data_IF_883935600626
#
_entry.id   IF_883935600626
#
_cell.length_a   1.000
_cell.length_b   1.000
_cell.length_c   1.000
_cell.angle_alpha   90.00
_cell.angle_beta   90.00
_cell.angle_gamma   90.00
#
_symmetry.space_group_name_H-M   'P 1'
#
loop_
_entity.id
_entity.type
_entity.pdbx_description
1 polymer ?
#
# COMPACT_ATOMS: atom_id res chain seq x y z
N UNK A 1 3.41 14.62 -10.91
CA UNK A 1 2.70 14.31 -9.71
C UNK A 1 1.95 12.98 -9.80
N UNK A 2 2.12 11.33 -8.71
CA UNK A 2 1.52 10.40 -8.57
C UNK A 2 0.43 10.21 -7.99
N UNK A 3 -0.70 9.23 -7.68
CA UNK A 3 -1.31 9.21 -6.37
C UNK A 3 -0.83 7.47 -5.78
N UNK A 4 -0.84 7.55 -5.00
CA UNK A 4 0.13 7.03 -4.13
C UNK A 4 -1.05 6.42 -2.86
N UNK A 5 -0.96 5.25 -2.66
CA UNK A 5 -1.79 4.37 -1.61
C UNK A 5 -0.90 4.08 -1.16
N UNK A 6 -0.94 4.29 0.32
CA UNK A 6 0.12 3.64 1.64
C UNK A 6 -0.75 2.90 2.23
N UNK A 7 -1.00 1.30 2.83
CA UNK A 7 -1.53 0.48 3.54
C UNK A 7 -0.75 0.33 4.61
N UNK A 8 -1.08 0.62 6.14
CA UNK A 8 -0.66 0.42 7.27
C UNK A 8 -1.40 0.10 7.95
N UNK A 9 -1.45 -0.29 9.13
CA UNK A 9 -2.15 -0.18 10.37
C UNK A 9 -1.97 0.61 11.29
N UNK A 10 -0.43 1.06 11.49
CA UNK A 10 -0.05 2.04 12.49
C UNK A 10 0.19 3.62 11.53
N UNK A 11 -1.03 3.93 12.29
CA UNK A 11 -0.98 5.63 12.07
C UNK A 11 0.06 6.45 11.98
N UNK A 12 0.94 5.95 12.98
CA UNK A 12 2.31 6.76 12.78
C UNK A 12 2.60 6.71 11.68
N UNK A 13 2.89 5.53 10.81
CA UNK A 13 3.56 5.23 9.49
C UNK A 13 2.46 5.77 8.61
N UNK A 14 1.42 5.68 8.76
CA UNK A 14 0.67 6.54 7.39
C UNK A 14 0.56 7.28 7.89
N UNK A 15 0.77 8.27 8.53
CA UNK A 15 0.71 9.49 8.75
C UNK A 15 2.59 10.21 8.22
N UNK A 16 3.48 9.47 8.69
CA UNK A 16 4.74 10.14 7.92
C UNK A 16 5.05 9.71 6.81
N UNK A 17 4.75 8.48 5.92
CA UNK A 17 4.61 8.51 4.53
C UNK A 17 3.90 9.44 3.93
N UNK A 18 2.37 9.20 4.48
CA UNK A 18 1.99 10.80 3.57
C UNK A 18 2.71 12.05 3.29
N UNK A 19 3.13 12.57 5.06
CA UNK A 19 3.54 13.98 4.83
C UNK A 19 4.72 13.91 4.24
N UNK A 20 5.86 12.89 4.05
CA UNK A 20 6.88 12.59 3.15
C UNK A 20 6.60 12.61 1.48
N UNK A 21 5.74 11.64 1.15
CA UNK A 21 5.33 11.73 -0.38
C UNK A 21 4.53 13.61 -0.50
N UNK A 22 3.44 13.76 0.79
CA UNK A 22 2.90 14.91 -0.46
C UNK A 22 3.95 16.02 -0.47
N UNK A 23 5.24 16.61 0.73
CA UNK A 23 5.84 16.75 0.29
C UNK A 23 6.42 17.19 -0.94
N UNK A 24 6.63 16.12 -1.74
CA UNK A 24 7.51 15.58 -2.89
C UNK A 24 6.19 15.64 -3.84
N UNK A 25 5.26 16.25 -3.77
CA UNK A 25 3.96 16.50 -4.84
C UNK A 25 3.05 15.73 -5.34
N UNK A 26 2.84 14.55 -4.71
CA UNK A 26 2.23 13.32 -5.03
C UNK A 26 1.24 13.87 -3.80
N UNK A 27 -0.19 13.13 -4.78
CA UNK A 27 -1.83 12.45 -4.12
C UNK A 27 -1.56 11.29 -3.34
N UNK A 28 -1.62 11.56 -2.03
CA UNK A 28 -1.90 10.36 -0.79
C UNK A 28 -2.96 10.22 -0.40
N UNK A 29 -3.33 8.70 -0.93
CA UNK A 29 -4.74 8.03 0.13
C UNK A 29 -4.35 6.77 0.88
N UNK A 30 -4.48 6.63 1.79
CA UNK A 30 -4.05 5.84 3.25
C UNK A 30 -4.94 4.65 3.53
N UNK A 31 -4.73 3.30 3.98
CA UNK A 31 -5.92 2.92 4.00
C UNK A 31 -4.96 2.02 5.55
N UNK A 32 -5.79 1.65 6.28
CA UNK A 32 -5.42 0.60 7.94
C UNK A 32 -5.82 -0.48 7.80
N UNK A 33 -6.55 -1.33 6.63
CA UNK A 33 -6.02 -2.62 6.47
C UNK A 33 -6.85 -2.39 4.96
N UNK A 34 -6.75 -4.29 4.73
CA UNK A 34 -7.20 -4.68 3.52
C UNK A 34 -8.09 -4.29 3.04
N UNK A 35 -9.59 -4.05 3.67
CA UNK A 35 -10.61 -4.09 3.14
C UNK A 35 -10.83 -2.68 2.72
N UNK A 36 -9.83 -1.50 3.28
CA UNK A 36 -9.68 -0.11 3.38
C UNK A 36 -9.15 0.26 1.83
N UNK A 37 -7.86 -0.46 1.81
CA UNK A 37 -7.44 -0.78 0.82
C UNK A 37 -8.00 -1.49 -0.96
N UNK A 38 -8.46 -2.38 -0.55
CA UNK A 38 -9.56 -2.92 -1.81
C UNK A 38 -10.80 -1.84 -1.98
N UNK A 39 -11.07 -0.90 -0.98
CA UNK A 39 -12.05 -0.15 -1.60
C UNK A 39 -11.05 1.07 -2.13
N UNK A 40 -10.29 1.49 -1.78
CA UNK A 40 -9.26 2.66 -2.60
C UNK A 40 -8.71 2.22 -3.68
N UNK A 41 -8.44 0.66 -4.20
CA UNK A 41 -7.82 0.29 -5.36
C UNK A 41 -8.97 0.51 -6.61
N UNK A 42 -10.51 0.02 -5.95
CA UNK A 42 -11.51 0.01 -6.88
C UNK A 42 -11.75 0.98 -7.13
N UNK A 43 -12.01 2.48 -6.34
CA UNK A 43 -12.24 4.07 -6.82
C UNK A 43 -10.95 4.54 -6.90
N UNK A 44 -10.28 4.60 -7.10
CA UNK A 44 -9.26 5.28 -7.79
C UNK A 44 -8.02 4.71 -8.59
N UNK A 45 -7.53 5.61 -9.66
CA UNK A 45 -6.15 4.50 -10.25
C UNK A 45 -4.76 5.15 -9.47
N UNK A 46 -4.61 4.16 -8.86
CA UNK A 46 -3.27 4.36 -8.38
C UNK A 46 -2.04 4.05 -8.99
N UNK A 47 -0.97 5.06 -8.72
CA UNK A 47 0.21 4.90 -9.72
C UNK A 47 1.53 4.12 -9.09
N UNK A 48 1.21 3.84 -7.85
CA UNK A 48 1.92 3.53 -6.30
C UNK A 48 1.51 2.52 -5.25
N UNK A 49 1.59 1.36 -5.06
CA UNK A 49 1.37 0.72 -3.48
C UNK A 49 2.57 0.64 -2.79
N UNK A 50 2.03 1.24 -1.62
CA UNK A 50 2.97 0.81 0.00
C UNK A 50 2.50 -0.06 0.77
N UNK A 51 2.73 -1.66 0.46
CA UNK A 51 1.76 -2.40 1.36
C UNK A 51 2.17 -2.99 2.27
N UNK A 52 1.87 -2.92 3.66
CA UNK A 52 2.42 -3.59 4.81
C UNK A 52 1.90 -5.06 4.69
N UNK A 53 3.09 -5.63 4.99
CA UNK A 53 2.60 -7.19 4.95
C UNK A 53 1.90 -7.78 5.88
N UNK A 54 1.89 -7.03 7.39
CA UNK A 54 1.43 -7.53 8.12
C UNK A 54 0.04 -6.70 8.61
N UNK A 55 -1.05 -7.17 8.47
CA UNK A 55 -2.23 -6.36 8.84
C UNK A 55 -3.56 -7.24 9.75
N UNK A 56 -3.92 -6.68 10.36
CA UNK A 56 -5.11 -7.26 11.13
C UNK A 56 -6.34 -7.95 10.35
N UNK A 57 -6.88 -7.99 9.06
CA UNK A 57 -7.61 -8.46 8.20
C UNK A 57 -7.17 -9.71 7.06
N UNK A 58 -6.28 -9.29 6.75
CA UNK A 58 -5.85 -9.69 5.86
C UNK A 58 -4.43 -9.38 5.16
N UNK A 59 -3.31 -10.31 5.17
CA UNK A 59 -2.01 -9.85 4.87
C UNK A 59 -1.64 -9.41 3.54
N UNK A 60 -1.10 -9.05 3.71
CA UNK A 60 -0.11 -8.00 2.30
C UNK A 60 -0.16 -8.67 1.28
N UNK A 61 0.68 -10.12 1.68
CA UNK A 61 0.94 -11.01 0.38
C UNK A 61 -0.30 -11.44 -0.24
N UNK A 62 -0.97 -11.50 0.72
CA UNK A 62 -2.44 -12.10 0.31
C UNK A 62 -3.22 -11.31 -0.75
N UNK A 63 -2.91 -9.88 -0.21
CA UNK A 63 -3.81 -8.97 -0.98
C UNK A 63 -3.30 -8.65 -2.27
N UNK A 64 -1.86 -9.04 -2.02
CA UNK A 64 -1.15 -8.66 -3.72
C UNK A 64 -1.11 -10.18 -4.59
N UNK A 65 -2.15 -10.76 -4.02
CA UNK A 65 -1.62 -11.79 -4.89
C UNK A 65 -3.64 -12.24 -5.35
N UNK A 66 -4.44 -11.35 -4.39
CA UNK A 66 -5.85 -11.30 -4.57
C UNK A 66 -6.06 -10.01 -6.39
N UNK A 67 -5.04 -9.56 -6.16
CA UNK A 67 -4.99 -8.13 -6.79
C UNK A 67 -4.20 -9.01 -8.38
N UNK A 68 -3.14 -9.78 -7.97
CA UNK A 68 -2.69 -9.91 -9.55
C UNK A 68 -3.60 -11.38 -9.72
N UNK A 69 -4.74 -11.82 -9.52
CA UNK A 69 -5.94 -13.08 -9.64
C UNK A 69 -6.53 -12.31 -10.28
N UNK A 70 -7.24 -11.05 -9.65
CA UNK A 70 -8.63 -10.31 -10.41
C UNK A 70 -7.84 -9.43 -11.45
N UNK A 71 -6.82 -9.48 -12.05
CA UNK A 71 -6.51 -8.00 -13.32
C UNK A 71 -6.48 -6.97 -12.44
N UNK A 72 -6.08 -6.60 -11.21
CA UNK A 72 -6.14 -5.12 -10.42
C UNK A 72 -4.67 -4.73 -10.10
N UNK A 73 -3.57 -6.23 -10.29
CA UNK A 73 -1.89 -5.51 -10.29
C UNK A 73 -1.71 -4.84 -11.40
N UNK A 74 -2.50 -3.37 -12.05
CA UNK A 74 -1.57 -2.86 -12.85
C UNK A 74 -0.34 -1.47 -12.35
N UNK A 75 -0.47 -1.86 -11.41
CA UNK A 75 0.71 -0.57 -10.94
C UNK A 75 1.73 -1.08 -9.55
N UNK A 76 3.23 -0.49 -9.53
CA UNK A 76 4.03 -1.18 -8.78
C UNK A 76 3.34 -0.97 -7.95
N UNK A 77 4.04 -2.26 -6.78
CA UNK A 77 3.52 -2.66 -5.29
C UNK A 77 5.01 -2.68 -4.67
N UNK A 78 5.38 -1.78 -3.77
CA UNK A 78 6.56 -2.07 -2.74
C UNK A 78 5.75 -2.88 -1.09
N UNK A 79 6.44 -3.28 -0.77
CA UNK A 79 5.83 -4.60 0.36
C UNK A 79 6.70 -3.66 1.45
N UNK A 80 6.08 -3.75 2.36
CA UNK A 80 6.92 -3.35 3.68
C UNK A 80 6.55 -3.96 4.81
N UNK A 81 7.61 -4.17 5.49
CA UNK A 81 7.74 -4.58 6.88
C UNK A 81 7.60 -3.70 8.15
N UNK A 82 6.72 -4.04 9.00
CA UNK A 82 7.46 -3.02 10.48
C UNK A 82 8.50 -3.73 11.03
N UNK A 83 8.63 -5.12 11.24
CA UNK A 83 9.92 -5.81 11.66
C UNK A 83 11.05 -5.98 10.96
N UNK A 84 10.86 -5.97 9.61
CA UNK A 84 12.23 -5.83 8.82
C UNK A 84 12.39 -4.82 7.82
N UNK A 85 12.97 -5.47 7.00
CA UNK A 85 13.66 -4.28 6.30
C UNK A 85 12.56 -3.98 5.02
N UNK A 86 13.10 -2.97 3.93
CA UNK A 86 11.96 -2.65 3.16
C UNK A 86 12.72 -3.58 1.79
N UNK A 87 13.96 -4.14 1.54
CA UNK A 87 14.58 -4.99 0.77
C UNK A 87 13.91 -6.86 0.15
N UNK A 88 13.25 -7.25 1.41
CA UNK A 88 12.34 -7.78 1.24
C UNK A 88 11.28 -7.79 0.39
N UNK A 89 10.41 -7.22 0.06
CA UNK A 89 9.35 -6.27 0.01
C UNK A 89 9.34 -6.76 -1.45
N UNK A 90 10.44 -6.28 -1.88
CA UNK A 90 10.72 -6.39 -3.86
C UNK A 90 10.53 -7.32 -4.39
N UNK A 91 10.66 -8.64 -3.29
CA UNK A 91 10.69 -9.86 -3.89
C UNK A 91 9.21 -10.19 -4.36
N UNK A 92 8.08 -10.17 -3.49
CA UNK A 92 6.75 -10.08 -3.38
C UNK A 92 5.81 -9.87 -4.88
#
# INVERSE_FOLDING_TARGET
MANILVVDDEIGIRELLSEILADEGHAVLTAENAAAARSARSREELDLVLLDIWMPDTDGVTLLKEWASTGQLTMPVIMMSGHATIDTAVEA
#
